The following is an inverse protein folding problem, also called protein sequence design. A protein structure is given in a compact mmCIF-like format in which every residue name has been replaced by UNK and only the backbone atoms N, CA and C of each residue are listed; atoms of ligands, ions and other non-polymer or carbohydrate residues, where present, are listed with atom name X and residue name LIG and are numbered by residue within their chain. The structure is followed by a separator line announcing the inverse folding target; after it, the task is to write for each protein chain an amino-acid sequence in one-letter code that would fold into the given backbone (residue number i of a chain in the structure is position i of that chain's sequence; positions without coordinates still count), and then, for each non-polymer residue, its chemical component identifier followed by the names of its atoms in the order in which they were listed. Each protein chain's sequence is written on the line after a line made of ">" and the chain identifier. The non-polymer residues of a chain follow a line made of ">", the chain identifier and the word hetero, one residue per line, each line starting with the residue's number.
data_IF_523776686043
#
_entry.id   IF_523776686043
#
_cell.length_a   1.000
_cell.length_b   1.000
_cell.length_c   1.000
_cell.angle_alpha   90.00
_cell.angle_beta   90.00
_cell.angle_gamma   90.00
#
_symmetry.space_group_name_H-M   'P 1'
#
loop_
_entity.id
_entity.type
_entity.pdbx_description
1 polymer ?
#
# COMPACT_ATOMS: atom_id res chain seq x y z
N UNK A 1 -5.89 -17.18 -9.45
CA UNK A 1 -6.70 -16.96 -10.33
C UNK A 1 -7.76 -15.73 -9.53
N UNK A 2 -8.12 -16.08 -8.57
CA UNK A 2 -9.52 -15.35 -7.58
C UNK A 2 -8.84 -13.63 -7.23
N UNK A 3 -7.38 -14.42 -6.46
CA UNK A 3 -6.91 -12.99 -6.27
C UNK A 3 -6.34 -11.94 -6.62
N UNK A 4 -5.95 -12.56 -8.31
CA UNK A 4 -5.51 -11.82 -9.30
C UNK A 4 -6.44 -10.85 -9.89
N UNK A 5 -7.63 -10.84 -9.69
CA UNK A 5 -9.24 -10.50 -10.24
C UNK A 5 -9.60 -8.75 -9.07
N UNK A 6 -9.25 -10.06 -7.71
CA UNK A 6 -9.61 -8.57 -6.68
C UNK A 6 -8.85 -7.74 -6.67
N UNK A 7 -7.17 -7.72 -7.35
CA UNK A 7 -6.45 -6.83 -7.29
C UNK A 7 -5.98 -6.05 -8.39
N UNK A 8 -6.59 -6.64 -9.48
CA UNK A 8 -6.97 -6.04 -10.83
C UNK A 8 -8.52 -4.73 -10.62
N UNK A 9 -9.24 -5.39 -9.90
CA UNK A 9 -10.45 -4.63 -9.25
C UNK A 9 -10.16 -3.39 -8.73
N UNK A 10 -9.63 -3.60 -7.73
CA UNK A 10 -8.89 -2.20 -6.82
C UNK A 10 -7.98 -1.34 -7.44
N UNK A 11 -6.99 -2.14 -8.24
CA UNK A 11 -5.94 -1.20 -9.06
C UNK A 11 -7.09 -0.72 -10.16
N UNK A 12 -7.93 -0.80 -10.55
CA UNK A 12 -8.97 -0.01 -11.35
C UNK A 12 -9.91 0.94 -10.59
N UNK A 13 -10.18 1.28 -9.28
CA UNK A 13 -10.83 1.97 -8.48
C UNK A 13 -9.57 2.95 -8.38
N UNK A 14 -8.45 2.47 -7.93
CA UNK A 14 -7.27 3.78 -7.57
C UNK A 14 -7.18 4.25 -8.84
N UNK A 15 -7.34 4.10 -9.94
CA UNK A 15 -6.41 4.58 -10.88
C UNK A 15 -7.78 5.38 -12.33
N UNK A 16 -8.73 5.08 -11.73
CA UNK A 16 -9.69 5.67 -12.39
C UNK A 16 -10.14 6.90 -11.76
N UNK A 17 -9.87 8.53 -12.99
CA UNK A 17 -11.00 9.60 -12.05
C UNK A 17 -12.21 9.66 -11.97
N UNK A 18 -13.19 8.97 -12.33
CA UNK A 18 -14.72 8.82 -12.32
C UNK A 18 -14.76 7.79 -11.33
N UNK A 19 -13.91 7.09 -10.14
CA UNK A 19 -14.24 6.47 -9.53
C UNK A 19 -14.71 7.70 -8.07
N UNK A 20 -16.29 7.01 -7.32
CA UNK A 20 -16.34 7.71 -5.94
C UNK A 20 -15.34 7.65 -4.92
N UNK A 21 -15.26 8.86 -4.00
CA UNK A 21 -14.69 8.37 -2.94
C UNK A 21 -14.69 6.97 -1.88
N UNK A 22 -16.14 6.67 -1.46
CA UNK A 22 -16.52 5.39 -0.93
C UNK A 22 -15.63 3.98 -1.72
N UNK A 23 -15.95 4.31 -3.54
CA UNK A 23 -15.21 3.35 -3.74
C UNK A 23 -13.69 2.93 -3.64
N UNK A 24 -13.36 4.35 -3.45
CA UNK A 24 -12.22 3.87 -3.76
C UNK A 24 -11.72 3.53 -2.04
N UNK A 25 -12.05 4.19 -1.50
CA UNK A 25 -11.58 4.10 0.15
C UNK A 25 -11.79 2.65 0.67
N UNK A 26 -12.60 2.03 0.14
CA UNK A 26 -13.75 0.55 0.11
C UNK A 26 -12.77 -0.21 -0.59
N UNK A 27 -12.00 0.14 -1.84
CA UNK A 27 -10.82 -0.59 -2.56
C UNK A 27 -9.49 -0.84 -1.58
N UNK A 28 -9.09 0.83 -1.56
CA UNK A 28 -8.10 0.38 -0.47
C UNK A 28 -7.85 -0.04 1.04
N UNK A 29 -8.98 0.22 2.19
CA UNK A 29 -9.68 -1.35 2.88
C UNK A 29 -9.09 -2.55 2.54
N UNK A 30 -9.82 -2.74 1.18
CA UNK A 30 -9.33 -4.44 0.59
C UNK A 30 -8.34 -4.31 0.90
N UNK A 31 -7.41 -3.72 -0.32
CA UNK A 31 -6.58 -3.78 -0.47
C UNK A 31 -5.16 -4.53 0.72
N UNK A 32 -5.83 -3.12 2.10
CA UNK A 32 -4.87 -3.65 3.37
C UNK A 32 -5.44 -5.03 4.07
N UNK A 33 -6.37 -5.36 4.27
CA UNK A 33 -7.19 -6.47 4.23
C UNK A 33 -6.35 -7.96 3.50
N UNK A 34 -6.31 -7.86 2.02
CA UNK A 34 -5.61 -9.01 1.62
C UNK A 34 -3.88 -8.58 2.19
N UNK A 35 -3.53 -7.46 1.74
CA UNK A 35 -1.75 -7.30 2.40
C UNK A 35 -2.00 -8.58 3.64
N UNK A 36 -2.34 -7.75 4.99
CA UNK A 36 -2.82 -8.18 6.52
C UNK A 36 -2.98 -9.60 6.74
N UNK A 37 -3.14 -10.19 5.32
CA UNK A 37 -3.81 -12.08 5.14
C UNK A 37 -5.41 -12.20 5.59
N UNK A 38 -6.02 -11.03 5.71
CA UNK A 38 -7.46 -11.25 5.82
C UNK A 38 -8.50 -12.06 4.90
N UNK A 39 -10.08 -12.12 5.31
CA UNK A 39 -10.32 -12.47 4.81
C UNK A 39 -11.63 -12.19 4.33
N UNK A 40 -12.42 -12.26 3.20
CA UNK A 40 -13.62 -11.14 3.17
C UNK A 40 -14.63 -10.42 4.21
N UNK A 41 -14.93 -10.97 5.04
CA UNK A 41 -15.33 -10.40 6.23
C UNK A 41 -14.46 -10.08 7.16
N UNK A 42 -13.26 -9.83 7.11
CA UNK A 42 -12.11 -9.12 8.01
C UNK A 42 -12.57 -7.54 8.02
N UNK A 43 -12.19 -6.59 8.91
CA UNK A 43 -11.58 -5.44 9.31
C UNK A 43 -10.28 -5.31 9.32
N UNK A 44 -10.00 -4.56 9.16
CA UNK A 44 -8.50 -4.05 9.47
C UNK A 44 -8.74 -3.65 10.67
N UNK A 45 -9.66 -3.29 11.65
CA UNK A 45 -9.71 -2.95 12.64
C UNK A 45 -9.37 -4.32 13.97
N UNK A 46 -10.43 -5.75 12.85
CA UNK A 46 -10.38 -6.91 13.50
C UNK A 46 -8.74 -7.31 13.67
N UNK A 47 -8.38 -7.43 12.32
CA UNK A 47 -6.79 -7.76 11.87
C UNK A 47 -5.70 -7.28 12.95
N UNK A 48 -5.79 -5.70 13.13
CA UNK A 48 -5.27 -4.63 14.30
C UNK A 48 -5.44 -5.56 15.51
N UNK A 49 -6.61 -5.90 16.11
CA UNK A 49 -6.70 -6.52 17.24
C UNK A 49 -6.23 -8.11 17.40
N UNK A 50 -6.38 -8.66 16.64
CA UNK A 50 -6.19 -10.34 16.93
C UNK A 50 -4.18 -9.87 16.25
N UNK A 51 -3.32 -9.11 15.86
CA UNK A 51 -2.19 -9.00 15.56
C UNK A 51 -1.60 -8.65 16.65
N UNK A 52 -2.36 -7.29 17.22
CA UNK A 52 -1.79 -6.92 18.44
C UNK A 52 -1.97 -8.11 20.23
N UNK A 53 -2.93 -8.90 20.27
CA UNK A 53 -3.00 -9.84 21.01
C UNK A 53 -1.86 -10.88 20.79
N UNK A 54 -1.97 -11.01 19.94
CA UNK A 54 -0.68 -12.51 18.99
C UNK A 54 0.42 -11.80 19.39
N UNK A 55 0.67 -10.92 19.88
CA UNK A 55 2.21 -10.11 20.17
C UNK A 55 2.02 -9.84 21.41
N UNK A 56 0.86 -9.57 22.44
CA UNK A 56 0.97 -9.72 23.58
C UNK A 56 1.37 -11.03 24.35
N UNK A 57 0.38 -12.73 23.37
CA UNK A 57 0.84 -13.68 24.25
C UNK A 57 1.84 -13.89 23.70
N UNK A 58 2.76 -13.75 22.74
CA UNK A 58 4.06 -14.05 22.42
C UNK A 58 5.10 -13.88 23.05
N UNK A 59 4.93 -12.63 24.20
CA UNK A 59 5.80 -11.86 25.46
C UNK A 59 7.14 -11.38 24.75
N UNK A 60 6.33 -10.43 23.34
CA UNK A 60 7.79 -9.95 22.84
C UNK A 60 7.49 -8.34 24.18
N UNK A 61 9.12 -8.44 24.50
CA UNK A 61 9.73 -7.48 25.29
C UNK A 61 8.84 -5.75 25.06
N UNK A 62 9.02 -5.28 23.62
CA UNK A 62 7.80 -4.57 23.27
C UNK A 62 7.05 -4.68 22.40
N UNK A 63 6.13 -4.50 22.39
CA UNK A 63 5.04 -4.46 20.92
C UNK A 63 5.59 -3.38 19.90
N UNK A 64 6.06 -3.02 18.53
CA UNK A 64 6.36 -2.13 17.30
C UNK A 64 5.00 -1.91 17.16
N UNK A 65 4.44 -0.68 17.04
CA UNK A 65 3.07 -0.41 16.67
C UNK A 65 2.81 -0.51 14.81
N UNK A 66 4.17 -0.15 14.67
CA UNK A 66 4.41 -0.05 12.79
C UNK A 66 3.77 -1.40 12.39
N UNK A 67 4.07 -2.85 13.09
CA UNK A 67 3.80 -3.53 12.30
C UNK A 67 2.55 -4.28 12.63
N UNK A 68 1.88 -3.79 12.81
CA UNK A 68 -0.21 -3.38 13.21
C UNK A 68 -0.74 -3.09 11.98
N UNK A 69 -2.17 -3.53 11.39
CA UNK A 69 -2.58 -3.10 10.71
C UNK A 69 -2.93 -1.31 10.85
N UNK A 70 -3.14 -0.56 9.85
CA UNK A 70 -4.06 0.18 9.96
C UNK A 70 -5.62 0.28 10.28
N UNK A 71 -5.58 1.38 11.21
CA UNK A 71 -7.32 1.42 11.35
C UNK A 71 -8.14 1.33 9.89
N UNK A 72 -9.29 1.04 9.08
CA UNK A 72 -10.27 1.43 8.55
C UNK A 72 -10.38 2.43 7.68
N UNK A 73 -10.62 3.90 8.94
CA UNK A 73 -10.64 5.16 8.81
C UNK A 73 -9.44 5.56 8.56
N UNK A 74 -7.64 4.99 8.79
CA UNK A 74 -6.86 5.91 8.37
C UNK A 74 -6.88 5.07 7.24
N UNK A 75 -6.39 3.67 6.87
CA UNK A 75 -6.30 3.52 5.24
C UNK A 75 -7.35 3.86 4.46
N UNK A 76 -8.83 4.38 4.98
CA UNK A 76 -10.01 5.06 3.94
C UNK A 76 -9.26 6.18 3.36
N UNK A 77 -8.53 7.05 4.20
CA UNK A 77 -8.12 8.80 4.04
C UNK A 77 -6.82 8.38 3.24
N UNK A 78 -6.16 7.63 3.64
CA UNK A 78 -4.79 6.94 2.98
C UNK A 78 -4.69 6.88 1.47
N UNK A 79 -5.75 6.06 1.26
CA UNK A 79 -6.46 5.87 -0.22
C UNK A 79 -6.65 6.73 -0.81
N UNK A 80 -7.85 7.87 -0.05
CA UNK A 80 -7.78 9.58 -0.60
C UNK A 80 -6.82 9.76 -1.57
N UNK A 81 -5.72 10.03 -0.82
CA UNK A 81 -4.48 10.80 -0.71
C UNK A 81 -3.51 10.26 -2.33
N UNK A 82 -3.81 8.61 -2.19
CA UNK A 82 -2.81 7.86 -3.47
C UNK A 82 -3.70 8.43 -4.42
N UNK A 83 -5.12 8.13 -4.35
CA UNK A 83 -6.03 8.26 -5.46
C UNK A 83 -5.64 9.79 -6.08
N UNK A 84 -5.34 10.85 -5.32
CA UNK A 84 -5.70 12.15 -5.74
C UNK A 84 -4.30 12.47 -6.56
N UNK A 85 -2.93 11.89 -5.62
CA UNK A 85 -1.56 11.49 -6.29
C UNK A 85 -1.14 11.09 -7.41
N UNK A 86 -1.99 9.85 -7.46
CA UNK A 86 -1.91 8.89 -9.06
C UNK A 86 -2.98 9.55 -9.97
N UNK A 87 -3.79 10.37 -10.24
CA UNK A 87 -4.73 10.72 -11.02
C UNK A 87 -4.06 12.22 -11.37
N UNK A 88 -3.33 13.14 -10.49
CA UNK A 88 -2.20 14.19 -10.60
C UNK A 88 -1.34 13.79 -11.39
N UNK A 89 -0.47 12.86 -11.54
CA UNK A 89 0.56 12.34 -11.95
C UNK A 89 0.06 12.26 -13.61
N UNK A 90 -1.35 11.15 -13.59
CA UNK A 90 -1.76 10.62 -14.67
C UNK A 90 -2.27 11.45 -15.90
N UNK A 91 -2.06 12.77 -15.19
CA UNK A 91 -3.00 14.08 -15.97
C UNK A 91 -2.03 15.12 -16.18
N UNK A 92 -0.68 15.14 -15.04
CA UNK A 92 0.21 15.80 -15.56
C UNK A 92 1.26 15.65 -16.89
N UNK A 93 0.78 14.47 -16.99
CA UNK A 93 1.40 13.35 -18.31
C UNK A 93 0.80 13.69 -19.41
N UNK A 94 1.50 14.70 -20.35
CA UNK A 94 1.22 14.38 -21.66
C UNK A 94 2.18 13.65 -22.36
N UNK A 95 3.01 12.90 -22.03
CA UNK A 95 4.33 12.43 -22.44
C UNK A 95 4.54 11.19 -21.34
N UNK A 96 5.10 10.00 -21.50
CA UNK A 96 4.48 9.30 -20.39
C UNK A 96 6.41 9.46 -19.90
N UNK A 97 6.09 9.19 -18.09
CA UNK A 97 7.41 9.76 -17.45
C UNK A 97 8.03 7.88 -17.75
N UNK A 98 9.06 8.80 -17.83
CA UNK A 98 10.21 7.50 -17.92
C UNK A 98 10.59 6.77 -16.40
N UNK A 99 10.36 5.65 -15.95
CA UNK A 99 10.63 5.29 -14.83
C UNK A 99 11.56 5.39 -13.99
N UNK A 100 12.63 5.27 -14.91
CA UNK A 100 14.10 5.24 -14.55
C UNK A 100 14.39 7.20 -14.16
N UNK A 101 13.47 7.74 -14.29
CA UNK A 101 14.12 9.70 -13.55
C UNK A 101 13.35 9.42 -12.74
N UNK A 102 12.66 8.53 -11.64
CA UNK A 102 11.64 9.08 -10.87
C UNK A 102 11.68 7.79 -9.54
N UNK A 103 13.30 7.24 -9.44
CA UNK A 103 13.27 6.66 -8.75
C UNK A 103 13.23 5.18 -8.51
N UNK A 104 13.23 4.65 -9.77
CA UNK A 104 13.15 3.18 -10.40
C UNK A 104 14.13 2.61 -10.98
N UNK A 105 14.83 1.66 -11.04
CA UNK A 105 15.65 1.26 -12.18
C UNK A 105 14.79 -0.37 -12.90
N UNK A 106 15.35 -0.40 -13.89
CA UNK A 106 14.96 -1.49 -14.65
C UNK A 106 15.86 -2.69 -14.53
N UNK A 107 15.43 -3.67 -13.71
CA UNK A 107 16.55 -4.81 -13.58
C UNK A 107 15.91 -5.99 -14.09
N UNK A 108 16.74 -7.03 -14.99
CA UNK A 108 15.77 -7.84 -15.77
C UNK A 108 14.82 -7.88 -16.45
N UNK A 109 14.07 -6.92 -16.87
CA UNK A 109 12.50 -6.32 -17.52
C UNK A 109 11.96 -6.18 -16.65
N UNK A 110 11.76 -6.25 -15.07
CA UNK A 110 11.22 -5.97 -13.71
C UNK A 110 11.89 -3.96 -13.23
N UNK A 111 10.98 -3.39 -13.13
CA UNK A 111 10.73 -1.90 -12.89
C UNK A 111 10.88 -2.31 -11.19
N UNK A 112 11.66 -1.90 -10.45
CA UNK A 112 12.42 -2.13 -8.63
C UNK A 112 12.96 -0.59 -8.40
N UNK A 113 12.18 -0.22 -7.25
CA UNK A 113 12.32 1.10 -6.59
C UNK A 113 13.72 0.99 -6.11
N UNK A 114 14.02 2.36 -6.16
CA UNK A 114 15.40 2.82 -5.83
C UNK A 114 15.42 3.36 -4.34
N UNK A 115 15.51 2.42 -3.40
CA UNK A 115 15.25 2.87 -2.27
C UNK A 115 16.29 3.82 -1.53
N UNK A 116 17.61 4.18 -1.92
CA UNK A 116 18.36 5.47 -1.50
C UNK A 116 19.36 5.01 -3.25
N UNK A 117 19.89 6.59 -3.32
CA UNK A 117 21.36 6.93 -4.10
C UNK A 117 22.24 7.18 -2.93
N UNK A 118 22.27 6.95 -1.64
CA UNK A 118 23.69 6.55 -1.11
C UNK A 118 24.01 5.32 -1.07
N UNK A 119 25.35 4.87 -0.94
CA UNK A 119 26.07 3.72 -1.30
C UNK A 119 25.84 2.89 -0.17
N UNK A 120 25.83 1.81 0.14
CA UNK A 120 25.54 0.97 1.06
C UNK A 120 26.88 1.04 2.48
N UNK A 121 27.93 1.57 2.25
CA UNK A 121 29.51 1.94 3.15
C UNK A 121 30.00 3.01 2.89
N UNK A 122 29.09 4.36 3.54
CA UNK A 122 29.97 5.62 4.42
C UNK A 122 29.58 5.72 5.64
N UNK A 123 29.14 5.00 6.94
CA UNK A 123 28.83 5.36 7.93
C UNK A 123 29.49 4.75 9.42
N UNK A 124 30.69 4.62 9.52
CA UNK A 124 31.96 4.22 10.58
C UNK A 124 31.81 5.58 11.21
N UNK A 125 30.55 5.51 12.33
CA UNK A 125 30.77 6.09 13.32
C UNK A 125 30.46 5.70 14.65
#
# INVERSE_FOLDING_TARGET
>A
MKESEELQRISFFITNNEATVEQIGKAGIWLYVILYGGRANDSLNSLRYSQYMEMVLTRKASIDPQKLAPTDRAEFFHSLGVHLQVITWLKLTNDHLNPTQWGWKLADTILTPVLTDLDAHQNGY
#
